data_IF_406870398697
#
_entry.id   IF_406870398697
#
_cell.length_a   1.000
_cell.length_b   1.000
_cell.length_c   1.000
_cell.angle_alpha   90.00
_cell.angle_beta   90.00
_cell.angle_gamma   90.00
#
_symmetry.space_group_name_H-M   'P 1'
#
loop_
_entity.id
_entity.type
_entity.pdbx_description
1 polymer ?
#
# COMPACT_ATOMS: atom_id res chain seq x y z
N UNK A 1 -5.74 7.17 24.78
CA UNK A 1 -4.74 6.11 23.98
C UNK A 1 -4.47 6.84 22.41
N UNK A 2 -3.83 7.31 22.00
CA UNK A 2 -4.07 8.05 20.61
C UNK A 2 -3.89 6.28 19.76
N UNK A 3 -4.91 6.32 18.88
CA UNK A 3 -4.84 4.80 18.07
C UNK A 3 -3.87 5.10 16.84
N UNK A 4 -2.76 4.35 17.34
CA UNK A 4 -1.47 4.12 16.49
C UNK A 4 -2.33 3.68 14.66
N UNK A 5 -2.35 4.83 14.09
CA UNK A 5 -2.55 4.66 12.47
C UNK A 5 -1.44 3.58 11.87
N UNK A 6 -2.07 2.24 11.42
CA UNK A 6 -1.27 1.69 10.64
C UNK A 6 -1.11 2.33 9.35
N UNK A 7 -0.97 2.84 8.75
CA UNK A 7 -0.43 3.97 7.91
C UNK A 7 0.40 4.59 8.07
N UNK A 8 0.87 5.00 9.38
CA UNK A 8 2.35 5.67 10.36
C UNK A 8 3.36 4.97 9.97
N UNK A 9 2.88 3.78 9.88
CA UNK A 9 4.18 2.32 10.46
C UNK A 9 5.00 2.73 9.20
N UNK A 10 6.46 2.33 9.43
CA UNK A 10 7.56 2.04 8.56
C UNK A 10 6.86 1.17 7.56
N UNK A 11 7.44 1.36 6.63
CA UNK A 11 7.33 0.45 4.85
C UNK A 11 7.21 -1.22 4.97
N UNK A 12 8.26 -1.53 6.18
CA UNK A 12 8.36 -2.89 6.78
C UNK A 12 7.36 -3.48 7.76
N UNK A 13 7.23 -2.79 8.49
CA UNK A 13 6.28 -3.22 9.65
C UNK A 13 5.08 -3.36 9.37
N UNK A 14 4.48 -2.19 7.87
CA UNK A 14 3.12 -2.20 7.17
C UNK A 14 3.28 -3.48 6.28
N UNK A 15 4.42 -3.96 6.00
CA UNK A 15 4.35 -5.20 5.10
C UNK A 15 4.16 -6.82 6.06
N UNK A 16 5.09 -6.54 7.58
CA UNK A 16 4.67 -7.54 8.37
C UNK A 16 3.53 -7.51 8.91
N UNK A 17 2.83 -6.68 9.42
CA UNK A 17 1.07 -6.40 9.68
C UNK A 17 0.50 -7.52 8.38
N UNK A 18 0.63 -6.90 7.13
CA UNK A 18 -0.45 -7.71 5.82
C UNK A 18 -0.28 -8.89 5.90
N UNK A 19 1.11 -9.69 5.95
CA UNK A 19 1.86 -11.10 6.12
C UNK A 19 1.20 -11.90 7.12
N UNK A 20 1.01 -11.22 8.64
CA UNK A 20 0.51 -11.40 10.01
C UNK A 20 -1.19 -11.46 9.79
N UNK A 21 -1.61 -10.74 9.24
CA UNK A 21 -3.24 -10.62 9.03
C UNK A 21 -3.84 -11.95 8.02
N UNK A 22 -3.16 -11.94 7.07
CA UNK A 22 -3.36 -13.16 5.89
C UNK A 22 -2.74 -14.67 6.60
N UNK A 23 -1.76 -14.56 6.98
CA UNK A 23 -1.40 -15.94 8.13
C UNK A 23 -2.44 -16.01 8.62
N UNK A 24 -2.88 -15.50 10.00
CA UNK A 24 -4.44 -15.43 10.79
C UNK A 24 -5.41 -15.88 10.46
N UNK A 25 -5.73 -15.52 8.94
CA UNK A 25 -6.94 -15.52 7.99
C UNK A 25 -6.55 -17.53 7.99
N UNK A 26 -5.54 -17.83 7.02
CA UNK A 26 -5.52 -19.10 6.46
C UNK A 26 -4.81 -19.68 7.57
N UNK A 27 -4.74 -19.35 8.83
CA UNK A 27 -4.67 -20.39 10.09
C UNK A 27 -6.59 -20.67 10.92
N UNK A 28 -7.30 -19.87 9.92
CA UNK A 28 -9.02 -20.34 10.38
C UNK A 28 -9.40 -18.97 11.30
N UNK A 29 -8.49 -18.02 11.60
CA UNK A 29 -9.57 -16.38 11.97
C UNK A 29 -10.18 -16.40 10.99
N UNK A 30 -11.77 -15.87 10.35
CA UNK A 30 -12.73 -14.96 9.59
C UNK A 30 -12.15 -13.92 9.70
N UNK A 31 -12.21 -13.01 8.40
CA UNK A 31 -11.55 -11.88 7.90
C UNK A 31 -12.24 -10.89 9.12
N UNK A 32 -13.43 -10.86 9.78
CA UNK A 32 -14.50 -10.26 10.22
C UNK A 32 -13.29 -10.48 12.35
N UNK A 33 -13.18 -11.44 12.39
CA UNK A 33 -12.13 -11.46 13.52
C UNK A 33 -11.11 -10.96 13.72
N UNK A 34 -10.00 -11.06 12.57
CA UNK A 34 -9.17 -10.70 11.95
C UNK A 34 -8.69 -9.12 11.67
N UNK A 35 -9.74 -8.81 11.16
CA UNK A 35 -10.22 -6.98 11.58
C UNK A 35 -9.94 -6.65 13.18
N UNK A 36 -10.98 -7.57 13.78
CA UNK A 36 -11.26 -7.11 15.22
C UNK A 36 -9.87 -6.92 16.38
N UNK A 37 -8.87 -8.53 15.87
CA UNK A 37 -7.42 -8.54 16.12
C UNK A 37 -6.88 -7.83 16.29
N UNK A 38 -6.42 -7.20 14.91
CA UNK A 38 -5.70 -6.58 14.63
C UNK A 38 -5.95 -4.73 14.56
N UNK A 39 -6.97 -4.33 14.57
CA UNK A 39 -7.46 -2.94 14.49
C UNK A 39 -7.39 -2.55 13.43
N UNK A 40 -8.23 -3.36 12.48
CA UNK A 40 -8.53 -2.88 11.01
C UNK A 40 -9.76 -3.02 10.31
N UNK A 41 -10.02 -1.90 9.28
CA UNK A 41 -10.87 -2.04 8.66
C UNK A 41 -11.47 -3.89 8.11
N UNK A 42 -12.30 -4.33 7.95
CA UNK A 42 -12.92 -5.66 7.69
C UNK A 42 -12.29 -5.41 5.82
N UNK A 43 -12.51 -4.49 5.12
CA UNK A 43 -12.39 -4.39 3.75
C UNK A 43 -10.92 -4.53 3.55
N UNK A 44 -10.24 -3.81 4.50
CA UNK A 44 -8.35 -4.01 3.84
C UNK A 44 -8.00 -5.63 4.21
N UNK A 45 -8.62 -5.99 5.16
CA UNK A 45 -8.15 -7.59 4.94
C UNK A 45 -8.54 -8.38 3.61
N UNK A 46 -10.16 -8.54 3.42
CA UNK A 46 -10.93 -8.50 2.58
C UNK A 46 -9.63 -8.59 0.78
N UNK A 47 -9.05 -6.83 1.18
CA UNK A 47 -8.26 -6.46 -0.05
C UNK A 47 -7.01 -7.26 -0.26
N UNK A 48 -6.52 -7.73 0.86
CA UNK A 48 -5.51 -8.41 1.03
C UNK A 48 -5.48 -9.87 0.71
N UNK A 49 -6.47 -10.71 0.90
CA UNK A 49 -7.02 -11.75 1.17
C UNK A 49 -6.86 -12.05 -0.51
N UNK A 50 -7.80 -11.27 -1.30
CA UNK A 50 -7.79 -11.05 -2.71
C UNK A 50 -7.03 -11.05 -3.36
N UNK A 51 -5.94 -10.12 -3.02
CA UNK A 51 -4.19 -9.83 -3.80
C UNK A 51 -3.70 -11.12 -3.20
N UNK A 52 -3.46 -11.80 -2.34
CA UNK A 52 -2.80 -12.91 -2.33
C UNK A 52 -3.61 -14.21 -3.02
N UNK A 53 -5.15 -14.56 -3.22
CA UNK A 53 -5.34 -14.96 -4.04
C UNK A 53 -5.48 -14.96 -5.08
N UNK A 54 -5.16 -13.59 -6.24
CA UNK A 54 -4.83 -13.64 -7.38
C UNK A 54 -2.94 -13.46 -7.60
N UNK A 55 -2.10 -13.11 -7.05
CA UNK A 55 -1.29 -12.65 -6.83
C UNK A 55 0.08 -13.29 -6.91
N UNK A 56 -0.29 -13.88 -4.98
CA UNK A 56 0.65 -14.90 -4.65
C UNK A 56 1.33 -13.93 -3.14
N UNK A 57 1.90 -14.28 -2.18
CA UNK A 57 2.44 -13.88 -1.01
C UNK A 57 3.13 -12.90 -1.21
N UNK A 58 3.78 -12.58 -2.41
CA UNK A 58 4.91 -11.65 -2.90
C UNK A 58 4.30 -10.04 -3.17
N UNK A 59 2.72 -10.10 -3.24
CA UNK A 59 2.08 -8.62 -3.60
C UNK A 59 1.86 -8.03 -1.82
N UNK A 60 2.20 -8.73 -1.21
CA UNK A 60 2.23 -7.71 0.21
C UNK A 60 3.37 -7.04 0.52
N UNK A 61 4.24 -7.43 -0.26
CA UNK A 61 6.03 -6.68 0.16
C UNK A 61 5.63 -4.86 -0.27
N UNK A 62 6.14 -4.42 0.80
CA UNK A 62 6.16 -2.95 0.56
C UNK A 62 6.72 -2.24 -0.13
N UNK A 63 6.12 -1.32 -0.95
CA UNK A 63 6.46 -0.61 -2.14
C UNK A 63 6.63 0.63 -1.71
N UNK A 64 7.83 1.03 -2.76
CA UNK A 64 8.59 2.91 -2.29
C UNK A 64 7.26 3.38 -2.17
N UNK A 65 6.71 3.91 -1.14
CA UNK A 65 5.89 5.39 -0.91
C UNK A 65 6.06 6.70 -1.54
N UNK A 66 5.41 7.56 -2.01
CA UNK A 66 5.34 8.83 -2.26
C UNK A 66 5.58 8.98 -3.55
N UNK A 67 5.59 9.79 -3.90
CA UNK A 67 6.22 10.69 -5.03
C UNK A 67 7.66 9.63 -5.85
N UNK A 68 7.50 9.73 -7.13
CA UNK A 68 8.93 9.67 -7.84
C UNK A 68 10.06 10.66 -7.43
N UNK A 69 10.86 10.25 -7.21
CA UNK A 69 12.36 11.23 -7.34
C UNK A 69 12.44 11.99 -8.68
N UNK A 70 11.80 11.27 -10.23
CA UNK A 70 12.28 12.14 -11.15
C UNK A 70 10.80 11.90 -11.64
N UNK A 71 10.61 13.61 -12.72
CA UNK A 71 9.45 13.76 -13.10
C UNK A 71 9.39 12.70 -14.28
N UNK A 72 7.36 13.07 -14.63
CA UNK A 72 7.07 11.55 -15.54
C UNK A 72 7.87 12.37 -16.98
N UNK A 73 7.82 13.33 -16.75
CA UNK A 73 8.76 14.41 -17.89
C UNK A 73 9.79 14.43 -18.04
N UNK A 74 10.39 13.75 -19.87
CA UNK A 74 11.78 14.00 -20.39
C UNK A 74 12.27 15.65 -20.00
N UNK A 75 13.47 16.07 -19.51
CA UNK A 75 13.68 17.04 -19.50
C UNK A 75 13.52 18.49 -20.79
N UNK A 76 13.71 17.57 -22.10
CA UNK A 76 12.86 17.98 -23.11
C UNK A 76 11.38 18.14 -23.58
N UNK A 77 10.53 17.40 -22.91
CA UNK A 77 9.36 17.94 -23.20
C UNK A 77 8.95 18.55 -22.20
N UNK A 78 9.75 18.64 -21.03
CA UNK A 78 9.79 19.83 -19.58
C UNK A 78 9.60 21.41 -20.28
N UNK A 79 11.16 21.33 -21.01
CA UNK A 79 11.15 22.45 -21.36
C UNK A 79 10.33 22.49 -22.85
N UNK A 80 10.14 22.03 -23.75
CA UNK A 80 8.51 22.51 -24.76
C UNK A 80 7.33 22.95 -23.73
N UNK A 81 7.21 22.25 -22.79
CA UNK A 81 6.14 22.67 -21.99
C UNK A 81 6.26 24.20 -21.85
N UNK A 82 7.09 24.63 -21.01
CA UNK A 82 7.48 25.95 -20.76
C UNK A 82 7.42 26.89 -22.04
N UNK A 83 8.50 26.22 -22.82
CA UNK A 83 8.81 27.43 -24.24
C UNK A 83 7.22 27.46 -24.84
N UNK A 84 6.23 26.62 -24.76
CA UNK A 84 4.84 26.64 -25.21
C UNK A 84 3.90 27.99 -24.59
N UNK A 85 4.40 28.05 -22.78
CA UNK A 85 3.63 28.50 -22.07
C UNK A 85 4.24 30.28 -22.12
N UNK A 86 5.50 30.30 -22.30
CA UNK A 86 6.23 31.52 -22.48
C UNK A 86 5.81 32.33 -23.79
N UNK A 87 5.97 31.60 -24.95
CA UNK A 87 5.91 32.35 -26.27
C UNK A 87 4.15 31.98 -26.89
N UNK A 88 3.67 31.78 -25.76
CA UNK A 88 1.64 31.89 -26.28
C UNK A 88 1.58 32.70 -25.54
#
# INVERSE_FOLDING_TARGET
>A
MGKQDARSLPAEAQEDLRRRVVEAVQKGLSQTEAARVFGLARGTVSRWMGLVERVGRRALKARRRGRPPVSRLKPHQAATTVRHIVSG
#
